data_IF_785514762358
#
_entry.id   IF_785514762358
#
_cell.length_a   1.000
_cell.length_b   1.000
_cell.length_c   1.000
_cell.angle_alpha   90.00
_cell.angle_beta   90.00
_cell.angle_gamma   90.00
#
_symmetry.space_group_name_H-M   'P 1'
#
loop_
_entity.id
_entity.type
_entity.pdbx_description
1 polymer ?
#
# COMPACT_ATOMS: atom_id res chain seq x y z
N UNK A 1 40.53 -21.70 -17.93
CA UNK A 1 39.57 -21.92 -17.21
C UNK A 1 38.45 -20.34 -17.57
N UNK A 2 37.23 -21.13 -17.58
CA UNK A 2 36.15 -20.68 -18.74
C UNK A 2 35.70 -19.66 -17.08
N UNK A 3 35.74 -18.34 -17.22
CA UNK A 3 35.20 -17.41 -16.50
C UNK A 3 33.49 -17.52 -17.28
N UNK A 4 32.53 -17.98 -15.90
CA UNK A 4 31.78 -18.21 -16.69
C UNK A 4 30.86 -16.76 -16.81
N UNK A 5 30.86 -16.36 -18.48
CA UNK A 5 29.75 -14.92 -18.32
C UNK A 5 28.42 -14.60 -17.76
N UNK A 6 28.26 -14.13 -16.82
CA UNK A 6 27.14 -13.92 -15.72
C UNK A 6 26.75 -12.25 -15.76
N UNK A 7 26.06 -12.66 -17.22
CA UNK A 7 26.05 -10.85 -17.88
C UNK A 7 25.16 -9.87 -16.97
N UNK A 8 23.93 -10.39 -15.91
CA UNK A 8 22.96 -9.95 -15.50
C UNK A 8 23.57 -10.29 -13.65
N UNK A 9 23.31 -9.03 -13.05
CA UNK A 9 23.23 -8.13 -12.03
C UNK A 9 22.36 -7.97 -11.02
N UNK A 10 22.52 -8.22 -9.63
CA UNK A 10 21.61 -7.33 -8.86
C UNK A 10 21.89 -5.98 -8.81
N UNK A 11 20.65 -4.87 -8.92
CA UNK A 11 21.33 -3.20 -8.85
C UNK A 11 21.62 -3.41 -6.84
N UNK A 12 21.25 -3.72 -6.21
CA UNK A 12 21.21 -3.67 -4.61
C UNK A 12 22.67 -4.57 -3.89
N UNK A 13 22.59 -5.42 -4.87
CA UNK A 13 23.78 -6.28 -4.28
C UNK A 13 25.52 -6.01 -5.51
N UNK A 14 25.41 -5.05 -6.26
CA UNK A 14 26.44 -4.92 -7.14
C UNK A 14 27.04 -5.61 -7.37
N UNK A 15 28.19 -5.67 -7.64
CA UNK A 15 29.59 -6.78 -8.24
C UNK A 15 29.40 -8.31 -8.31
N UNK A 16 28.76 -8.24 -6.31
CA UNK A 16 28.75 -9.64 -5.78
C UNK A 16 27.97 -11.04 -5.72
N UNK A 17 26.79 -10.37 -6.56
CA UNK A 17 25.91 -11.04 -7.01
C UNK A 17 25.42 -11.25 -8.31
N UNK A 18 26.44 -11.87 -9.31
CA UNK A 18 25.64 -12.36 -10.46
C UNK A 18 25.17 -13.36 -11.00
N UNK A 19 24.33 -13.34 -12.15
CA UNK A 19 22.99 -14.30 -12.64
C UNK A 19 23.62 -14.74 -13.94
N UNK A 20 23.77 -16.24 -14.06
CA UNK A 20 23.19 -16.58 -15.62
C UNK A 20 22.29 -16.31 -16.27
N UNK A 21 21.06 -16.13 -15.89
CA UNK A 21 19.81 -16.03 -16.67
C UNK A 21 19.01 -14.85 -15.33
N UNK A 22 18.12 -14.37 -16.55
CA UNK A 22 17.44 -13.19 -15.86
C UNK A 22 16.44 -13.80 -14.56
N UNK A 23 15.93 -15.15 -14.89
CA UNK A 23 15.02 -16.14 -14.34
C UNK A 23 15.57 -16.33 -12.82
N UNK A 24 16.73 -16.60 -12.63
CA UNK A 24 17.61 -16.39 -11.54
C UNK A 24 17.94 -14.91 -10.82
N UNK A 25 17.71 -14.20 -11.35
CA UNK A 25 17.88 -13.01 -11.03
C UNK A 25 16.79 -12.35 -10.27
N UNK A 26 15.92 -12.90 -10.48
CA UNK A 26 14.32 -12.25 -10.46
C UNK A 26 13.96 -12.71 -8.93
N UNK A 27 14.28 -14.19 -9.29
CA UNK A 27 13.94 -15.22 -7.60
C UNK A 27 15.21 -14.58 -6.58
N UNK A 28 16.21 -14.20 -6.85
CA UNK A 28 17.48 -13.40 -6.12
C UNK A 28 15.81 -12.38 -5.67
N UNK A 29 15.99 -11.43 -6.21
CA UNK A 29 15.16 -10.50 -6.42
C UNK A 29 13.50 -10.35 -5.14
N UNK A 30 12.75 -11.24 -5.47
CA UNK A 30 12.06 -11.44 -4.81
C UNK A 30 11.85 -12.23 -3.62
N UNK A 31 13.02 -13.33 -3.14
CA UNK A 31 13.28 -13.47 -2.42
C UNK A 31 14.35 -12.93 -0.88
N UNK A 32 15.43 -12.29 -1.93
CA UNK A 32 16.02 -11.10 -0.85
C UNK A 32 15.59 -9.82 -0.72
N UNK A 33 15.01 -9.44 -1.47
CA UNK A 33 14.90 -7.88 -1.75
C UNK A 33 12.99 -6.97 -1.91
N UNK A 34 12.21 -8.21 -1.61
CA UNK A 34 10.77 -8.22 -1.87
C UNK A 34 10.01 -6.72 -1.39
N UNK A 35 10.48 -6.56 -0.49
CA UNK A 35 9.91 -5.35 0.58
C UNK A 35 10.57 -3.79 -0.19
N UNK A 36 12.03 -4.25 -0.33
CA UNK A 36 12.89 -3.07 -0.29
C UNK A 36 12.34 -2.57 -2.11
N UNK A 37 11.78 -3.75 -2.86
CA UNK A 37 11.29 -3.76 -4.47
C UNK A 37 9.99 -3.33 -4.42
N UNK A 38 9.22 -4.11 -3.59
CA UNK A 38 7.81 -3.22 -3.90
C UNK A 38 7.46 -1.51 -3.26
N UNK A 39 8.41 -1.15 -2.18
CA UNK A 39 8.77 0.16 -2.20
C UNK A 39 9.30 0.97 -2.72
N UNK A 40 10.44 0.23 -3.56
CA UNK A 40 10.45 1.75 -4.93
C UNK A 40 9.17 1.52 -5.68
N UNK A 41 8.92 0.57 -5.92
CA UNK A 41 8.03 0.60 -7.02
C UNK A 41 6.45 1.33 -6.52
N UNK A 42 6.22 1.22 -5.33
CA UNK A 42 5.41 1.90 -4.72
C UNK A 42 5.73 3.50 -4.30
N UNK A 43 6.92 4.11 -4.53
CA UNK A 43 6.90 4.96 -4.36
C UNK A 43 7.47 5.88 -5.67
N UNK A 44 7.76 4.91 -7.16
CA UNK A 44 7.71 5.42 -8.11
C UNK A 44 6.61 5.28 -8.62
N UNK A 45 5.04 4.57 -8.41
CA UNK A 45 3.92 4.81 -8.38
C UNK A 45 3.20 6.24 -8.58
N UNK A 46 3.84 6.95 -8.07
CA UNK A 46 3.10 8.38 -7.57
C UNK A 46 3.81 9.26 -8.96
N UNK A 47 4.90 8.62 -9.97
CA UNK A 47 4.60 9.57 -11.32
C UNK A 47 5.27 8.53 -12.24
N UNK A 48 4.03 8.06 -12.91
CA UNK A 48 3.71 7.45 -14.29
C UNK A 48 2.26 7.69 -14.47
N UNK A 49 2.65 9.35 -14.76
CA UNK A 49 1.66 9.68 -15.89
C UNK A 49 1.49 8.69 -17.26
N UNK A 50 0.03 8.06 -17.66
CA UNK A 50 0.27 7.30 -18.11
C UNK A 50 -0.13 8.06 -19.81
N UNK A 51 0.69 9.03 -20.03
CA UNK A 51 0.57 10.04 -21.36
C UNK A 51 2.30 9.00 -22.16
N UNK A 52 2.46 8.78 -22.63
CA UNK A 52 2.51 8.49 -24.27
C UNK A 52 3.16 7.19 -24.54
N UNK A 53 1.89 6.37 -25.34
CA UNK A 53 1.56 5.40 -25.82
C UNK A 53 0.72 5.93 -27.39
N UNK A 54 1.23 6.61 -28.50
CA UNK A 54 1.22 7.01 -29.98
C UNK A 54 2.21 6.60 -30.57
N UNK A 55 1.82 5.32 -31.36
CA UNK A 55 2.41 4.71 -32.33
C UNK A 55 3.52 6.13 -33.18
N UNK A 56 4.50 5.44 -34.27
CA UNK A 56 4.78 5.97 -34.84
C UNK A 56 6.27 6.44 -35.10
N UNK A 57 6.72 5.25 -35.99
CA UNK A 57 8.26 5.68 -36.93
C UNK A 57 9.45 6.49 -36.20
N UNK A 58 10.84 5.69 -36.70
CA UNK A 58 11.94 6.25 -36.90
C UNK A 58 12.62 7.06 -35.77
N UNK A 59 14.22 6.19 -35.90
CA UNK A 59 15.34 6.84 -35.36
C UNK A 59 15.41 7.56 -34.21
N UNK A 60 16.28 7.62 -33.20
CA UNK A 60 17.70 8.07 -32.80
C UNK A 60 17.94 7.60 -31.25
N UNK A 61 19.05 7.11 -31.23
CA UNK A 61 19.92 6.62 -29.91
C UNK A 61 19.48 7.77 -28.88
N UNK A 62 18.97 7.92 -27.87
CA UNK A 62 19.43 8.52 -26.76
C UNK A 62 18.93 8.01 -24.83
N UNK A 63 20.28 7.30 -24.51
CA UNK A 63 20.47 6.69 -23.46
C UNK A 63 20.16 8.14 -22.22
N UNK A 64 19.26 8.12 -21.55
CA UNK A 64 19.22 8.33 -20.26
C UNK A 64 20.15 8.54 -19.37
N UNK A 65 21.32 8.76 -19.48
CA UNK A 65 22.51 9.12 -18.22
C UNK A 65 21.83 9.94 -17.26
N UNK A 66 21.88 9.69 -16.02
CA UNK A 66 21.90 10.56 -15.15
C UNK A 66 21.02 10.60 -14.31
N UNK A 67 20.70 9.49 -13.29
CA UNK A 67 20.05 9.69 -11.89
C UNK A 67 21.34 9.38 -11.33
N UNK A 68 21.89 10.25 -11.08
CA UNK A 68 23.10 10.63 -9.78
C UNK A 68 22.24 11.08 -8.72
N UNK A 69 22.81 10.41 -7.64
CA UNK A 69 21.99 11.13 -6.07
C UNK A 69 21.07 10.82 -5.87
N UNK A 70 20.15 10.00 -4.66
CA UNK A 70 21.17 10.03 -3.43
C UNK A 70 20.86 8.63 -2.92
N UNK A 71 22.52 8.10 -2.42
CA UNK A 71 22.37 6.49 -2.33
C UNK A 71 22.93 6.83 -0.71
N UNK A 72 21.97 7.31 0.59
CA UNK A 72 22.45 6.90 1.58
C UNK A 72 22.48 5.72 2.32
N UNK A 73 23.79 4.35 2.04
CA UNK A 73 23.09 2.94 2.65
C UNK A 73 23.20 3.35 4.33
N UNK A 74 22.06 3.04 4.83
CA UNK A 74 22.23 2.49 6.47
C UNK A 74 21.97 1.05 6.22
N UNK A 75 24.02 0.48 6.07
CA UNK A 75 23.85 -0.77 6.81
C UNK A 75 23.73 -0.94 8.15
N UNK A 76 22.46 -2.18 8.08
CA UNK A 76 22.18 -2.84 9.26
C UNK A 76 22.61 -3.99 9.38
N UNK A 77 23.46 -4.51 9.65
CA UNK A 77 24.24 -5.81 9.78
C UNK A 77 23.15 -6.60 10.79
N UNK A 78 23.06 -7.81 10.23
CA UNK A 78 22.04 -8.68 10.50
C UNK A 78 21.92 -9.56 11.54
N UNK A 79 20.92 -9.98 12.70
CA UNK A 79 20.79 -11.32 13.43
C UNK A 79 20.02 -12.01 13.24
N UNK A 80 20.04 -13.09 12.88
CA UNK A 80 19.29 -14.18 12.86
C UNK A 80 18.19 -13.94 13.64
N UNK A 81 17.04 -14.15 13.52
CA UNK A 81 16.15 -15.26 14.73
C UNK A 81 14.41 -15.59 14.16
N UNK A 82 14.24 -16.55 13.26
CA UNK A 82 13.54 -17.93 13.26
C UNK A 82 12.37 -17.45 13.76
N UNK A 83 11.31 -17.75 12.54
CA UNK A 83 10.04 -18.25 12.26
C UNK A 83 9.60 -18.61 13.84
N UNK A 84 8.22 -18.48 14.27
CA UNK A 84 7.16 -19.37 14.00
C UNK A 84 5.46 -18.67 13.57
N UNK A 85 4.89 -18.39 12.62
CA UNK A 85 3.56 -18.75 12.90
C UNK A 85 2.58 -19.17 13.98
N UNK A 86 1.35 -19.04 14.60
CA UNK A 86 0.23 -19.69 14.06
C UNK A 86 -0.84 -18.71 14.59
N UNK A 87 -2.12 -18.88 14.00
CA UNK A 87 -3.26 -18.39 14.32
C UNK A 87 -3.85 -19.07 14.62
N UNK A 88 -4.96 -18.69 15.87
CA UNK A 88 -6.16 -19.76 16.22
C UNK A 88 -6.99 -18.44 17.02
N UNK A 89 -8.22 -18.54 16.43
CA UNK A 89 -9.43 -17.56 16.84
C UNK A 89 -10.33 -18.43 17.73
N UNK A 90 -11.02 -17.91 19.06
CA UNK A 90 -12.24 -18.53 19.40
C UNK A 90 -12.14 -18.23 21.19
N UNK A 91 -13.35 -17.19 21.35
CA UNK A 91 -14.60 -17.19 21.99
C UNK A 91 -13.66 -17.24 24.02
N UNK A 92 -14.42 -16.31 24.16
CA UNK A 92 -15.55 -16.17 25.30
C UNK A 92 -15.46 -15.53 27.05
N UNK A 93 -16.27 -14.53 27.07
CA UNK A 93 -16.42 -14.06 28.39
C UNK A 93 -15.64 -13.10 28.83
N UNK A 94 -15.86 -11.94 29.80
CA UNK A 94 -15.23 -10.73 30.10
C UNK A 94 -15.08 -11.15 31.71
N UNK A 95 -14.12 -10.49 31.89
CA UNK A 95 -13.70 -10.26 33.10
C UNK A 95 -12.55 -8.93 33.01
N UNK A 96 -13.30 -7.74 34.04
CA UNK A 96 -12.56 -6.60 34.22
C UNK A 96 -11.37 -7.04 35.04
N UNK A 97 -10.30 -6.19 34.26
CA UNK A 97 -9.03 -6.07 35.39
C UNK A 97 -8.86 -4.41 34.92
N UNK A 98 -8.72 -3.25 35.29
CA UNK A 98 -8.00 -2.69 36.25
C UNK A 98 -7.04 -1.79 35.01
N UNK A 99 -7.22 -0.62 34.71
CA UNK A 99 -6.85 0.93 34.48
C UNK A 99 -5.39 0.47 35.17
N UNK A 100 -4.23 0.51 34.55
CA UNK A 100 -3.29 1.11 35.84
C UNK A 100 -3.10 2.29 35.67
N UNK A 101 -3.44 2.67 36.33
CA UNK A 101 -2.87 3.92 37.14
C UNK A 101 -1.40 3.64 38.31
N UNK A 102 -0.22 3.83 37.81
CA UNK A 102 0.73 3.90 38.51
C UNK A 102 0.34 4.44 39.74
N UNK A 103 0.07 4.24 41.13
CA UNK A 103 0.26 4.41 42.38
C UNK A 103 1.29 5.21 42.60
N UNK A 104 1.71 6.56 42.27
CA UNK A 104 2.34 6.91 43.68
C UNK A 104 2.14 6.56 45.23
N UNK A 105 2.58 5.87 45.49
CA UNK A 105 3.11 5.43 46.67
C UNK A 105 3.89 6.29 47.48
N UNK A 106 3.44 7.42 48.00
CA UNK A 106 4.54 8.18 49.29
C UNK A 106 4.34 6.85 50.00
N UNK A 107 6.02 6.85 50.51
CA UNK A 107 6.54 6.09 52.10
C UNK A 107 6.50 6.68 52.74
N UNK A 108 5.45 7.32 53.19
CA UNK A 108 5.30 8.11 54.76
C UNK A 108 4.62 6.97 55.71
N UNK A 109 5.85 5.87 56.01
CA UNK A 109 6.26 4.93 56.91
C UNK A 109 7.44 4.80 57.88
N UNK A 110 8.78 5.79 57.15
CA UNK A 110 9.57 5.23 58.15
C UNK A 110 10.30 6.87 58.64
N UNK A 111 9.38 6.90 59.52
CA UNK A 111 10.19 8.22 60.31
C UNK A 111 10.21 7.33 62.16
N UNK A 112 9.26 6.32 62.03
CA UNK A 112 8.94 5.88 63.63
C UNK A 112 9.53 4.28 63.90
N UNK A 113 10.49 3.83 63.82
CA UNK A 113 11.57 3.43 64.74
C UNK A 113 13.08 3.40 64.59
N UNK A 114 13.52 4.69 65.64
CA UNK A 114 14.96 4.32 66.40
C UNK A 114 14.62 4.85 67.57
N UNK A 115 14.37 4.09 69.02
CA UNK A 115 14.93 4.19 70.15
C UNK A 115 15.64 3.18 70.61
N UNK A 116 17.13 3.87 70.72
CA UNK A 116 18.08 3.09 71.74
C UNK A 116 18.89 4.20 72.00
N UNK A 117 18.80 5.26 72.95
CA UNK A 117 19.52 5.62 74.41
C UNK A 117 20.82 5.80 74.05
N UNK A 118 21.83 6.95 73.81
CA UNK A 118 22.43 7.53 75.06
C UNK A 118 22.63 8.88 74.57
N UNK A 119 22.59 9.82 76.04
CA UNK A 119 22.74 11.49 76.14
C UNK A 119 23.14 11.84 75.51
N UNK A 120 21.55 12.91 75.06
CA UNK A 120 21.72 14.47 74.78
C UNK A 120 20.88 14.95 73.95
N UNK A 121 19.62 15.23 75.10
CA UNK A 121 18.16 16.64 74.04
C UNK A 121 18.86 17.16 73.48
N UNK A 122 18.53 17.56 72.42
CA UNK A 122 17.84 18.42 71.36
C UNK A 122 16.53 19.08 72.29
N UNK A 123 16.33 20.11 71.96
CA UNK A 123 15.26 20.53 72.10
C UNK A 123 14.06 20.07 71.36
N UNK A 124 12.94 19.28 71.62
CA UNK A 124 12.03 18.57 70.95
C UNK A 124 11.26 19.00 69.97
N UNK A 125 11.09 20.08 70.06
CA UNK A 125 10.84 21.81 69.02
C UNK A 125 11.84 21.75 67.99
N UNK A 126 13.03 21.14 67.64
CA UNK A 126 13.67 21.16 67.28
C UNK A 126 13.72 20.05 65.73
N UNK A 127 13.21 18.48 66.20
CA UNK A 127 12.77 17.74 65.75
C UNK A 127 11.13 17.71 65.25
N UNK A 128 10.50 17.93 65.94
CA UNK A 128 9.00 18.23 65.54
C UNK A 128 9.31 19.17 64.11
N UNK A 129 9.71 20.42 64.13
CA UNK A 129 10.55 21.39 63.27
C UNK A 129 10.76 20.88 61.81
N UNK A 130 11.84 19.62 62.23
CA UNK A 130 12.16 18.92 60.54
C UNK A 130 11.16 18.53 60.36
N UNK A 131 10.54 17.24 61.19
CA UNK A 131 9.60 16.75 60.59
C UNK A 131 8.22 17.36 59.90
N UNK A 132 8.11 18.86 60.57
CA UNK A 132 7.00 19.49 59.72
C UNK A 132 7.74 20.06 58.17
N UNK A 133 9.11 20.67 58.07
CA UNK A 133 9.80 21.05 57.53
C UNK A 133 9.72 19.46 55.83
N UNK A 134 9.87 18.43 56.39
CA UNK A 134 10.12 17.58 54.99
C UNK A 134 8.54 17.18 54.73
N UNK A 135 7.85 17.20 55.80
CA UNK A 135 6.10 17.37 54.98
C UNK A 135 5.64 18.27 54.21
N UNK A 136 6.23 19.58 54.82
CA UNK A 136 5.79 20.69 53.35
C UNK A 136 6.55 21.08 52.12
N UNK A 137 7.81 20.21 52.38
CA UNK A 137 8.76 19.84 50.99
C UNK A 137 8.21 18.98 50.35
N UNK A 138 7.92 17.97 51.02
CA UNK A 138 7.05 16.93 50.33
C UNK A 138 5.13 17.20 49.91
N UNK A 139 4.96 17.99 49.97
CA UNK A 139 3.81 18.70 49.85
C UNK A 139 4.33 19.57 48.31
N UNK A 140 4.86 20.24 48.41
CA UNK A 140 5.35 21.43 47.60
C UNK A 140 5.75 20.46 46.30
N UNK A 141 6.77 19.23 46.70
CA UNK A 141 6.72 18.30 45.24
C UNK A 141 5.52 17.89 44.82
N UNK A 142 5.05 17.45 45.55
CA UNK A 142 3.49 16.99 45.04
C UNK A 142 2.58 17.46 44.05
N UNK A 143 3.07 19.47 44.59
CA UNK A 143 2.14 20.53 43.71
C UNK A 143 2.73 20.34 42.58
N UNK A 144 4.14 20.62 42.31
CA UNK A 144 4.38 21.14 41.12
C UNK A 144 4.58 19.17 40.12
N UNK A 145 4.52 18.01 40.74
CA UNK A 145 4.11 16.95 39.98
C UNK A 145 3.08 17.46 39.56
N UNK A 146 2.09 17.90 40.12
CA UNK A 146 0.57 17.91 39.94
C UNK A 146 0.31 18.64 38.98
N UNK A 147 0.89 19.72 38.62
CA UNK A 147 0.75 21.40 37.59
C UNK A 147 1.43 20.12 35.97
N UNK A 148 2.62 19.74 36.21
CA UNK A 148 3.36 19.40 35.08
C UNK A 148 2.53 18.09 34.75
N UNK A 149 2.03 17.05 35.14
CA UNK A 149 1.18 16.38 34.92
C UNK A 149 -0.32 16.47 34.22
N UNK A 150 -0.90 17.98 35.07
CA UNK A 150 -2.02 18.29 33.74
C UNK A 150 -1.36 19.41 32.83
N UNK A 151 -0.47 19.77 32.43
CA UNK A 151 0.50 20.58 31.10
C UNK A 151 0.88 19.61 30.37
N UNK A 152 1.31 18.14 30.71
CA UNK A 152 1.25 17.09 29.58
C UNK A 152 -0.24 16.56 29.36
N UNK A 153 -0.97 16.49 30.43
CA UNK A 153 -2.23 16.24 29.46
C UNK A 153 -2.89 17.19 29.00
N UNK A 154 -3.05 18.16 28.80
CA UNK A 154 -3.59 19.32 28.18
C UNK A 154 -2.65 19.47 26.50
N UNK A 155 -1.14 19.03 26.60
CA UNK A 155 -0.72 18.78 25.42
C UNK A 155 -0.98 17.37 24.40
N UNK A 156 -1.28 16.48 25.32
CA UNK A 156 -1.96 15.28 24.76
C UNK A 156 -3.21 15.53 24.21
N UNK A 157 -4.20 16.03 24.73
CA UNK A 157 -5.18 16.35 24.42
C UNK A 157 -5.47 17.16 23.32
N UNK A 158 -4.27 18.68 22.64
CA UNK A 158 -4.60 19.16 21.76
C UNK A 158 -3.66 18.21 20.41
N UNK A 159 -2.57 17.30 20.59
CA UNK A 159 -2.31 16.02 20.36
C UNK A 159 -3.40 15.08 19.38
N UNK A 160 -4.31 14.84 20.27
CA UNK A 160 -5.29 13.93 20.01
C UNK A 160 -6.15 14.88 19.32
N UNK A 161 -7.02 15.49 19.70
CA UNK A 161 -7.64 16.64 18.57
C UNK A 161 -6.82 16.76 17.01
N UNK A 162 -5.50 16.94 16.86
CA UNK A 162 -5.01 17.34 15.91
C UNK A 162 -4.87 15.49 14.89
N UNK A 163 -4.96 15.05 15.66
CA UNK A 163 -4.49 13.62 14.89
C UNK A 163 -6.12 13.12 14.19
N UNK A 164 -7.27 13.48 15.38
CA UNK A 164 -8.89 13.49 14.95
C UNK A 164 -9.08 14.10 14.13
N UNK A 165 -8.80 15.34 13.68
CA UNK A 165 -8.74 16.16 12.53
C UNK A 165 -8.13 15.93 11.39
N UNK A 166 -6.87 15.01 11.66
CA UNK A 166 -6.45 14.55 10.57
C UNK A 166 -7.19 13.85 9.78
N UNK A 167 -7.39 12.87 11.07
CA UNK A 167 -7.93 11.73 9.97
C UNK A 167 -9.10 11.89 9.66
N UNK A 168 -10.08 12.48 10.22
CA UNK A 168 -11.46 13.27 9.66
C UNK A 168 -11.42 13.89 8.30
N UNK A 169 -10.31 14.64 7.98
CA UNK A 169 -9.91 15.22 6.47
C UNK A 169 -9.31 14.47 5.82
N UNK A 170 -8.82 13.12 6.73
CA UNK A 170 -8.24 12.23 5.27
C UNK A 170 -9.49 11.16 5.04
N UNK A 171 -9.96 11.01 5.69
CA UNK A 171 -11.51 9.71 5.85
C UNK A 171 -12.02 10.78 4.57
N UNK A 172 -12.66 11.87 5.18
CA UNK A 172 -13.59 13.14 3.77
C UNK A 172 -13.19 12.98 2.44
N UNK A 173 -12.06 13.02 2.43
CA UNK A 173 -11.04 13.25 1.03
C UNK A 173 -11.44 12.04 0.32
N UNK A 174 -10.97 11.11 0.81
CA UNK A 174 -11.17 9.24 0.18
C UNK A 174 -12.36 9.43 -0.09
N UNK A 175 -13.33 9.54 0.74
CA UNK A 175 -14.86 9.30 0.88
C UNK A 175 -15.45 9.93 -0.79
N UNK A 176 -14.88 11.59 -0.66
CA UNK A 176 -14.95 12.01 -2.52
C UNK A 176 -14.29 11.29 -3.23
N UNK A 177 -13.41 11.21 -3.03
CA UNK A 177 -12.46 10.22 -4.10
C UNK A 177 -13.08 9.05 -4.51
N UNK A 178 -13.29 8.24 -3.50
CA UNK A 178 -14.45 7.63 -4.06
C UNK A 178 -15.89 7.12 -4.58
N UNK A 179 -16.54 8.35 -4.14
CA UNK A 179 -17.66 8.86 -5.07
C UNK A 179 -17.49 9.11 -6.46
N UNK A 180 -16.38 9.47 -6.56
CA UNK A 180 -16.27 10.13 -7.92
C UNK A 180 -15.64 9.93 -8.63
N UNK A 181 -15.23 8.12 -8.27
CA UNK A 181 -14.63 7.43 -8.96
C UNK A 181 -15.48 6.38 -9.57
N UNK A 182 -16.91 6.13 -8.42
CA UNK A 182 -17.64 5.23 -8.46
C UNK A 182 -18.69 5.91 -9.49
N UNK A 183 -18.88 7.25 -9.45
CA UNK A 183 -19.71 7.95 -10.67
C UNK A 183 -19.24 7.85 -11.94
N UNK A 184 -17.70 8.06 -12.07
CA UNK A 184 -17.09 8.07 -13.31
C UNK A 184 -17.04 6.27 -13.64
N UNK A 185 -16.96 5.07 -13.13
CA UNK A 185 -17.39 3.89 -13.21
C UNK A 185 -18.77 3.99 -13.79
N UNK A 186 -19.30 3.85 -13.26
CA UNK A 186 -20.84 3.92 -13.38
C UNK A 186 -21.49 4.07 -15.13
N UNK A 187 -20.84 5.74 -15.52
CA UNK A 187 -20.95 6.37 -16.69
C UNK A 187 -20.12 5.24 -17.51
N UNK A 188 -18.95 4.61 -17.45
CA UNK A 188 -17.95 4.28 -18.41
C UNK A 188 -18.53 2.78 -18.60
N UNK A 189 -19.22 2.00 -17.38
CA UNK A 189 -19.97 0.57 -17.24
C UNK A 189 -21.57 1.14 -18.36
N UNK A 190 -22.23 2.07 -18.13
CA UNK A 190 -23.39 2.34 -19.06
C UNK A 190 -22.63 2.84 -20.52
N UNK A 191 -21.74 3.46 -20.96
CA UNK A 191 -21.52 3.45 -22.18
C UNK A 191 -21.14 2.15 -22.80
N UNK A 192 -20.02 1.74 -21.88
CA UNK A 192 -19.72 -0.47 -22.42
C UNK A 192 -21.22 -0.30 -23.12
N UNK A 193 -21.98 -0.55 -22.45
CA UNK A 193 -23.31 -1.33 -22.19
C UNK A 193 -23.96 -0.74 -24.34
N UNK A 194 -24.02 0.44 -23.82
CA UNK A 194 -24.84 1.12 -25.20
C UNK A 194 -24.11 0.74 -26.32
N UNK A 195 -22.51 0.78 -25.98
CA UNK A 195 -21.31 0.19 -27.15
C UNK A 195 -21.85 -1.22 -27.56
N UNK A 196 -22.20 -2.13 -26.52
CA UNK A 196 -22.10 -3.36 -26.70
C UNK A 196 -23.26 -3.84 -27.32
N UNK A 197 -24.84 -2.35 -27.16
CA UNK A 197 -25.78 -2.71 -28.29
C UNK A 197 -25.50 -2.43 -29.61
N UNK A 198 -25.28 -1.66 -29.75
CA UNK A 198 -24.38 -1.14 -31.41
C UNK A 198 -24.00 -1.78 -32.01
N UNK A 199 -22.72 -2.44 -31.34
CA UNK A 199 -22.26 -3.37 -31.57
C UNK A 199 -23.01 -4.74 -32.03
N UNK A 200 -23.75 -4.90 -31.72
CA UNK A 200 -24.79 -6.56 -31.79
C UNK A 200 -25.36 -6.00 -33.02
N UNK A 201 -25.95 -4.35 -33.21
CA UNK A 201 -27.04 -4.32 -34.08
C UNK A 201 -26.25 -4.03 -35.56
N UNK A 202 -25.02 -3.84 -35.27
CA UNK A 202 -24.16 -3.70 -36.50
C UNK A 202 -23.48 -5.50 -36.80
N UNK A 203 -23.65 -6.29 -36.11
CA UNK A 203 -22.97 -7.57 -36.38
C UNK A 203 -24.71 -8.18 -37.06
N UNK A 204 -25.45 -7.84 -36.40
CA UNK A 204 -27.11 -8.28 -37.13
C UNK A 204 -26.94 -7.83 -38.63
N UNK A 205 -26.71 -6.62 -38.80
CA UNK A 205 -26.96 -6.10 -40.44
C UNK A 205 -25.97 -6.77 -40.94
N UNK A 206 -24.53 -6.96 -40.66
CA UNK A 206 -23.62 -7.31 -41.62
C UNK A 206 -24.12 -9.10 -41.89
N UNK A 207 -24.50 -9.97 -41.07
CA UNK A 207 -24.95 -11.38 -40.94
C UNK A 207 -26.33 -11.13 -42.42
N UNK A 208 -27.28 -10.34 -42.17
CA UNK A 208 -27.99 -10.00 -42.72
C UNK A 208 -27.79 -9.17 -44.30
N UNK A 209 -26.69 -8.66 -44.91
CA UNK A 209 -26.28 -8.54 -45.50
C UNK A 209 -24.96 -9.74 -46.34
N UNK A 210 -24.32 -10.66 -45.81
CA UNK A 210 -23.98 -11.85 -45.85
C UNK A 210 -24.70 -12.84 -46.40
N UNK A 211 -25.90 -13.16 -45.94
CA UNK A 211 -27.10 -13.51 -46.31
C UNK A 211 -27.65 -13.34 -47.63
N UNK A 212 -27.90 -11.55 -47.74
CA UNK A 212 -28.34 -11.15 -49.38
C UNK A 212 -27.21 -11.64 -50.39
N UNK A 213 -26.06 -11.55 -49.67
CA UNK A 213 -24.50 -11.83 -51.10
C UNK A 213 -24.86 -13.15 -51.33
N UNK A 214 -25.11 -13.78 -50.46
CA UNK A 214 -24.68 -15.72 -50.54
C UNK A 214 -26.52 -15.86 -51.56
N UNK A 215 -27.12 -15.46 -51.39
CA UNK A 215 -28.50 -15.77 -51.92
C UNK A 215 -28.23 -15.22 -53.70
N UNK A 216 -27.86 -14.48 -53.69
CA UNK A 216 -27.62 -13.40 -54.78
C UNK A 216 -26.31 -14.11 -55.65
N UNK A 217 -25.59 -14.22 -55.28
CA UNK A 217 -24.08 -15.67 -55.83
C UNK A 217 -24.87 -17.38 -55.99
N UNK A 218 -25.83 -17.24 -55.41
CA UNK A 218 -26.54 -19.03 -55.85
C UNK A 218 -28.01 -18.25 -56.86
N UNK A 219 -28.31 -17.35 -57.09
CA UNK A 219 -29.47 -16.58 -58.15
C UNK A 219 -28.43 -16.69 -59.25
N UNK A 220 -27.47 -15.90 -59.41
CA UNK A 220 -25.87 -15.90 -60.16
C UNK A 220 -25.71 -16.80 -60.72
N UNK A 221 -25.28 -18.01 -60.24
CA UNK A 221 -24.84 -19.33 -60.69
C UNK A 221 -26.20 -19.97 -61.33
N UNK A 222 -27.23 -19.79 -61.19
CA UNK A 222 -28.56 -20.36 -61.42
C UNK A 222 -28.56 -20.14 -63.11
N UNK A 223 -28.59 -18.71 -63.38
CA UNK A 223 -28.46 -17.47 -64.00
C UNK A 223 -27.49 -18.24 -65.01
N UNK A 224 -26.40 -18.02 -64.90
CA UNK A 224 -25.17 -18.67 -65.64
C UNK A 224 -25.10 -20.05 -66.39
N UNK A 225 -25.96 -20.89 -65.22
CA UNK A 225 -26.41 -22.51 -66.15
C UNK A 225 -27.38 -21.90 -66.92
N UNK A 226 -27.88 -21.72 -67.09
CA UNK A 226 -29.41 -21.49 -67.85
C UNK A 226 -29.09 -20.98 -69.24
N UNK A 227 -28.06 -19.52 -69.20
CA UNK A 227 -26.91 -18.80 -70.42
C UNK A 227 -26.24 -20.26 -71.24
N UNK A 228 -25.56 -20.81 -70.41
CA UNK A 228 -25.16 -22.04 -70.77
C UNK A 228 -25.62 -23.13 -72.18
N UNK A 229 -26.89 -23.37 -70.85
CA UNK A 229 -27.66 -24.40 -71.63
C UNK A 229 -28.72 -23.55 -72.84
N UNK A 230 -28.80 -22.42 -72.94
CA UNK A 230 -29.24 -21.63 -74.32
C UNK A 230 -28.47 -21.87 -75.64
N UNK A 231 -26.93 -20.93 -75.03
CA UNK A 231 -26.09 -21.21 -75.53
C UNK A 231 -26.07 -22.38 -76.50
N UNK A 232 -25.47 -23.71 -75.79
CA UNK A 232 -25.80 -25.03 -76.17
C UNK A 232 -26.65 -25.38 -77.23
N UNK A 233 -28.20 -25.05 -76.70
CA UNK A 233 -29.31 -24.90 -77.85
C UNK A 233 -28.97 -24.34 -78.96
N UNK A 234 -28.79 -22.92 -79.21
CA UNK A 234 -29.03 -22.34 -80.31
C UNK A 234 -27.35 -22.96 -81.15
N UNK A 235 -26.68 -23.33 -80.28
CA UNK A 235 -25.25 -23.83 -80.89
C UNK A 235 -25.71 -25.36 -82.50
N UNK A 236 -26.65 -25.85 -81.61
CA UNK A 236 -27.31 -27.28 -81.52
C UNK A 236 -28.02 -26.75 -82.86
N UNK A 237 -29.40 -25.84 -82.95
CA UNK A 237 -30.13 -25.42 -83.96
C UNK A 237 -29.38 -24.61 -85.54
N UNK A 238 -27.81 -24.18 -85.12
CA UNK A 238 -27.58 -23.81 -85.91
C UNK A 238 -26.57 -24.50 -86.91
N UNK A 239 -26.66 -25.75 -86.72
CA UNK A 239 -25.43 -27.03 -87.14
C UNK A 239 -26.43 -27.67 -88.17
#
# INVERSE_FOLDING_TARGET
>A
MASLDLPYRCPRCGEHKRFRSLSSLRAHLEYNHTYETLYVLSKSNSVCDASVVSSGVDKSILIPTSCKEIFESTSFRGKEQRYLYDLQCGEDLPLGSTCYFPEVEVPVNDILMRKAVTSAAPPAALAAAAVDAVYEEGLARLKIQALEKLDLNERLEKLSEEVEQKITARVDKLQTELEKKSSELEKAKQESVKLSQEKQDLEEKASELSRQVDVSVEMLATLKQDLVQKDQELARKQQ
#
